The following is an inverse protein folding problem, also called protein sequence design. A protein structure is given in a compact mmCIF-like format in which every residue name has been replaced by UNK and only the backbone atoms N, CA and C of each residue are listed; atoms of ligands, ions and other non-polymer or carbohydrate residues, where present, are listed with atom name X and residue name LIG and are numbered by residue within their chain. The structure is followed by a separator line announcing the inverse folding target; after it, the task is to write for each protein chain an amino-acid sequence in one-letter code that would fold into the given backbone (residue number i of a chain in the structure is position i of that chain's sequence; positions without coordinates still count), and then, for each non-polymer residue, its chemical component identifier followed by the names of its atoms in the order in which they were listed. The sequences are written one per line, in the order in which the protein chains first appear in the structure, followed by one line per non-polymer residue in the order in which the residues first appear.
data_IF_419593623432
#
_entry.id   IF_419593623432
#
_cell.length_a   1.000
_cell.length_b   1.000
_cell.length_c   1.000
_cell.angle_alpha   90.00
_cell.angle_beta   90.00
_cell.angle_gamma   90.00
#
_symmetry.space_group_name_H-M   'P 1'
#
loop_
_entity.id
_entity.type
_entity.pdbx_description
1 polymer ?
#
# COMPACT_ATOMS: atom_id res chain seq x y z
N UNK A 1 -22.75 3.21 -17.90
CA UNK A 1 -21.43 3.60 -16.94
C UNK A 1 -21.01 1.98 -16.81
N UNK A 2 -19.72 1.43 -17.70
CA UNK A 2 -18.90 -0.37 -17.55
C UNK A 2 -19.11 -0.14 -16.25
N UNK A 3 -18.80 -1.15 -15.63
CA UNK A 3 -18.69 -1.44 -14.18
C UNK A 3 -17.16 -1.92 -14.13
N UNK A 4 -16.13 -1.45 -13.51
CA UNK A 4 -14.33 -2.04 -13.64
C UNK A 4 -14.45 -2.60 -12.51
N UNK A 5 -14.33 -3.60 -12.67
CA UNK A 5 -14.17 -4.69 -11.52
C UNK A 5 -12.55 -4.32 -11.54
N UNK A 6 -12.05 -4.28 -10.29
CA UNK A 6 -10.66 -3.99 -9.57
C UNK A 6 -9.56 -5.38 -9.83
N UNK A 7 -8.44 -5.56 -10.76
CA UNK A 7 -7.66 -6.79 -9.98
C UNK A 7 -6.82 -6.28 -8.49
N UNK A 8 -7.12 -7.52 -8.11
CA UNK A 8 -6.94 -7.34 -6.58
C UNK A 8 -5.57 -7.50 -6.31
N UNK A 9 -4.57 -8.54 -7.31
CA UNK A 9 -3.14 -8.36 -7.40
C UNK A 9 -2.65 -7.48 -7.42
N UNK A 10 -2.79 -6.60 -8.55
CA UNK A 10 -2.71 -5.36 -8.70
C UNK A 10 -2.47 -4.20 -7.63
N UNK A 11 -3.55 -4.38 -6.99
CA UNK A 11 -3.78 -3.67 -5.71
C UNK A 11 -2.75 -4.16 -4.37
N UNK A 12 -2.24 -5.83 -4.56
CA UNK A 12 -1.16 -6.14 -3.49
C UNK A 12 0.02 -5.10 -4.24
N UNK A 13 0.52 -5.55 -5.70
CA UNK A 13 1.74 -4.90 -6.00
C UNK A 13 1.81 -3.98 -5.74
N UNK A 14 0.71 -2.91 -6.50
CA UNK A 14 1.17 -1.21 -5.97
C UNK A 14 1.61 -1.19 -4.19
N UNK A 15 0.55 -1.72 -3.61
CA UNK A 15 1.29 -1.95 -1.92
C UNK A 15 2.66 -2.34 -1.79
N UNK A 16 3.10 -3.36 -2.63
CA UNK A 16 4.83 -3.85 -2.44
C UNK A 16 5.67 -2.71 -3.06
N UNK A 17 5.22 -2.28 -3.92
CA UNK A 17 6.20 -1.10 -4.87
C UNK A 17 5.97 0.46 -3.30
N UNK A 18 5.22 0.57 -3.48
CA UNK A 18 4.55 2.27 -2.58
C UNK A 18 3.47 1.45 -1.66
N UNK A 19 3.69 1.31 -0.34
CA UNK A 19 2.44 1.32 0.68
C UNK A 19 1.80 2.41 0.34
N UNK A 20 0.41 2.13 0.43
CA UNK A 20 -0.59 3.43 -0.04
C UNK A 20 -1.55 3.02 -1.54
N UNK A 21 -0.65 3.06 -2.55
CA UNK A 21 -1.27 2.98 -3.64
C UNK A 21 -1.88 2.28 -4.11
N UNK A 22 -2.05 1.34 -3.34
CA UNK A 22 -2.91 0.05 -3.39
C UNK A 22 -4.38 0.01 -3.11
N UNK A 23 -4.39 0.86 -2.13
CA UNK A 23 -5.87 1.77 -1.53
C UNK A 23 -6.33 3.16 -2.62
N UNK A 24 -5.26 3.65 -2.98
CA UNK A 24 -5.72 4.76 -4.27
C UNK A 24 -6.34 4.26 -5.61
N UNK A 25 -5.47 3.02 -6.19
CA UNK A 25 -5.85 2.22 -6.83
C UNK A 25 -7.40 1.32 -6.98
N UNK A 26 -7.89 1.19 -5.69
CA UNK A 26 -9.29 0.53 -5.71
C UNK A 26 -10.08 1.34 -5.01
N UNK A 27 -9.86 2.48 -4.84
CA UNK A 27 -10.67 3.75 -4.54
C UNK A 27 -11.44 3.61 -3.28
N UNK A 28 -10.78 2.86 -2.19
CA UNK A 28 -11.31 2.20 -1.03
C UNK A 28 -10.42 3.09 -0.10
N UNK A 29 -11.09 3.53 0.90
CA UNK A 29 -9.84 4.30 1.89
C UNK A 29 -8.71 5.09 1.02
N UNK A 30 -9.27 5.90 0.37
CA UNK A 30 -8.27 6.39 -0.51
C UNK A 30 -7.50 7.72 0.31
N UNK A 31 -7.52 8.31 1.42
CA UNK A 31 -7.28 9.38 2.56
C UNK A 31 -6.11 8.58 3.03
N UNK A 32 -6.16 7.16 3.92
CA UNK A 32 -5.34 6.51 4.63
C UNK A 32 -4.11 6.18 3.52
N UNK A 33 -4.55 5.56 2.13
CA UNK A 33 -3.70 5.49 0.93
C UNK A 33 -2.67 6.45 0.81
N UNK A 34 -3.08 7.74 0.74
CA UNK A 34 -2.53 9.04 0.79
C UNK A 34 -1.40 9.28 1.92
N UNK A 35 -2.47 8.76 3.28
CA UNK A 35 -1.17 9.32 4.25
C UNK A 35 0.14 8.48 4.56
N UNK A 36 -0.30 7.10 3.98
CA UNK A 36 1.07 6.13 4.08
C UNK A 36 1.73 6.28 3.04
N UNK A 37 1.36 7.26 2.00
CA UNK A 37 2.59 7.50 0.58
C UNK A 37 3.51 8.43 0.86
N UNK A 38 2.87 9.72 1.82
CA UNK A 38 3.31 10.61 2.59
C UNK A 38 4.26 10.41 3.68
N UNK A 39 3.92 8.85 4.60
CA UNK A 39 4.69 9.22 5.50
C UNK A 39 5.87 8.07 4.91
N UNK A 40 5.98 7.22 3.94
CA UNK A 40 6.92 6.47 3.47
C UNK A 40 7.62 7.49 2.78
N UNK A 41 7.33 9.07 2.05
CA UNK A 41 8.23 9.81 1.55
C UNK A 41 9.20 10.27 2.71
N UNK A 42 8.07 10.85 3.89
CA UNK A 42 9.11 11.55 5.68
C UNK A 42 9.72 10.32 5.79
N UNK A 43 9.82 9.22 5.65
CA UNK A 43 10.60 8.16 6.54
C UNK A 43 12.08 7.79 5.66
N UNK A 44 11.70 8.25 3.86
CA UNK A 44 12.59 8.16 3.49
C UNK A 44 13.86 9.48 3.17
N UNK A 45 13.53 10.50 3.32
CA UNK A 45 13.99 11.15 3.57
C UNK A 45 14.67 11.80 5.07
N UNK A 46 14.09 11.44 6.50
CA UNK A 46 14.98 11.72 7.20
C UNK A 46 15.94 10.30 7.39
N UNK A 47 15.24 8.87 7.16
CA UNK A 47 16.72 8.02 6.71
C UNK A 47 17.98 8.38 5.71
N UNK A 48 18.02 9.19 4.87
CA UNK A 48 18.69 9.00 3.96
C UNK A 48 20.31 9.86 4.32
N UNK A 49 20.54 9.95 5.64
CA UNK A 49 20.80 11.08 6.06
C UNK A 49 22.42 9.98 7.60
N UNK A 50 21.17 8.44 7.67
CA UNK A 50 21.58 8.19 8.90
C UNK A 50 21.96 6.22 8.09
N UNK A 51 22.75 5.61 8.90
CA UNK A 51 22.77 4.11 8.70
C UNK A 51 21.43 3.29 9.02
N UNK A 52 21.00 2.69 8.61
CA UNK A 52 19.53 1.99 8.61
C UNK A 52 19.56 0.85 9.50
N UNK A 53 19.44 0.00 10.97
CA UNK A 53 19.56 -0.74 11.20
C UNK A 53 18.99 -1.73 10.99
N UNK A 54 19.51 -2.74 10.22
CA UNK A 54 18.92 -4.43 10.08
C UNK A 54 17.49 -4.25 10.14
N UNK A 55 17.12 -4.37 11.52
CA UNK A 55 15.79 -4.35 12.03
C UNK A 55 15.00 -3.77 11.42
N UNK A 56 15.28 -2.33 11.15
CA UNK A 56 14.37 -1.41 10.69
C UNK A 56 13.71 -1.93 9.13
N UNK A 57 15.06 -2.40 8.13
CA UNK A 57 14.46 -3.50 6.45
C UNK A 57 13.45 -4.39 7.22
N UNK A 58 13.33 -5.19 8.19
CA UNK A 58 12.71 -6.36 8.43
C UNK A 58 11.53 -6.09 8.67
N UNK A 59 11.26 -4.75 9.24
CA UNK A 59 9.55 -4.30 9.49
C UNK A 59 9.28 -3.73 8.42
N UNK A 60 9.76 -2.91 7.59
CA UNK A 60 9.52 -2.46 6.53
C UNK A 60 9.06 -3.65 5.63
N UNK A 61 9.54 -4.47 5.57
CA UNK A 61 9.18 -5.27 4.45
C UNK A 61 7.99 -6.48 4.94
N UNK A 62 7.93 -6.65 6.35
CA UNK A 62 7.08 -7.11 6.81
C UNK A 62 5.73 -6.00 6.29
N UNK A 63 5.81 -4.60 6.88
CA UNK A 63 4.42 -3.66 6.65
C UNK A 63 3.93 -3.74 5.25
N UNK A 64 5.30 -3.83 4.16
CA UNK A 64 4.70 -4.14 2.87
C UNK A 64 4.02 -5.18 2.60
N UNK A 65 4.21 -6.10 3.08
CA UNK A 65 3.78 -7.36 2.97
C UNK A 65 2.31 -7.45 3.43
N UNK A 66 2.15 -7.19 4.69
CA UNK A 66 0.72 -7.26 5.16
C UNK A 66 -0.13 -5.71 4.39
N UNK A 67 0.42 -5.09 4.05
CA UNK A 67 -0.46 -3.38 3.33
C UNK A 67 -0.36 -4.14 2.06
N UNK A 68 0.03 -5.11 1.27
CA UNK A 68 0.18 -5.78 -0.07
C UNK A 68 -1.43 -6.64 0.33
N UNK A 69 -1.19 -7.34 1.10
CA UNK A 69 -2.35 -8.36 1.46
C UNK A 69 -3.75 -7.84 1.77
N UNK A 70 -3.49 -6.37 2.91
CA UNK A 70 -4.93 -5.68 3.13
C UNK A 70 -5.51 -4.81 1.65
N UNK A 71 -4.61 -4.84 0.75
CA UNK A 71 -5.11 -3.93 -0.50
C UNK A 71 -5.72 -5.25 -1.31
N UNK A 72 -5.11 -6.16 -1.60
CA UNK A 72 -5.58 -7.62 -2.30
C UNK A 72 -7.05 -7.81 -1.77
N UNK A 73 -7.08 -7.89 -0.87
CA UNK A 73 -8.92 -8.19 0.20
C UNK A 73 -9.67 -6.85 0.09
N UNK A 74 -8.91 -5.61 0.44
CA UNK A 74 -9.77 -4.03 -0.28
C UNK A 74 -10.28 -4.87 -1.35
N UNK A 75 -9.31 -4.82 -2.52
CA UNK A 75 -9.95 -5.47 -3.76
C UNK A 75 -11.05 -5.89 -3.98
N UNK A 76 -10.89 -7.23 -3.35
CA UNK A 76 -12.21 -8.48 -3.13
C UNK A 76 -13.36 -7.69 -2.87
N UNK A 77 -13.34 -7.10 -1.76
CA UNK A 77 -14.39 -6.66 -1.08
C UNK A 77 -15.24 -5.81 -1.70
N UNK A 78 -14.34 -4.97 -2.74
CA UNK A 78 -14.82 -3.47 -3.81
C UNK A 78 -15.63 -4.47 -4.61
N UNK A 79 -15.17 -5.46 -4.96
CA UNK A 79 -15.43 -6.14 -6.03
C UNK A 79 -16.83 -6.84 -5.80
N UNK A 80 -16.89 -7.54 -4.36
CA UNK A 80 -18.18 -8.62 -3.97
C UNK A 80 -19.32 -7.88 -3.41
N UNK A 81 -19.11 -6.68 -3.02
CA UNK A 81 -19.74 -5.53 -2.43
C UNK A 81 -20.56 -4.64 -3.68
N UNK A 82 -20.44 -4.82 -4.87
CA UNK A 82 -20.55 -3.93 -6.07
C UNK A 82 -21.80 -4.73 -6.74
#
# INVERSE_FOLDING_TARGET
MTKVIKKPWLAAILNLLLSGLGYVYVGKRVGFGIALVLWGVILFAMMSSQQIPPMMWLDSFVLSILFAYDGYKTAQEVNMNK
#
